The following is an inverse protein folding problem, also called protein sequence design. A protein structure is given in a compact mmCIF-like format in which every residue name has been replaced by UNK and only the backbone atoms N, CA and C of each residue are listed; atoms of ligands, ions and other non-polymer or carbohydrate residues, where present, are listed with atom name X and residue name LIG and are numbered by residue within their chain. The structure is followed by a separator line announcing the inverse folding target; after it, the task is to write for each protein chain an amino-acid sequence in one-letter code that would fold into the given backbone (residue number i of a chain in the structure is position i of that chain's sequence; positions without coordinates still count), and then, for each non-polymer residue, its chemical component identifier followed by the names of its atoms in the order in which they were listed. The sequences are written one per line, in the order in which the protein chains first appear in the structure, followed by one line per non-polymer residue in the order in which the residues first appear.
data_IF_471157967476
#
_entry.id   IF_471157967476
#
_cell.length_a   1.000
_cell.length_b   1.000
_cell.length_c   1.000
_cell.angle_alpha   90.00
_cell.angle_beta   90.00
_cell.angle_gamma   90.00
#
_symmetry.space_group_name_H-M   'P 1'
#
loop_
_entity.id
_entity.type
_entity.pdbx_description
1 polymer ?
#
# COMPACT_ATOMS: atom_id res chain seq x y z
N UNK A 1 -21.40 34.66 2.88
CA UNK A 1 -22.30 33.30 3.71
C UNK A 1 -22.22 32.25 2.81
N UNK A 2 -21.45 31.13 3.10
CA UNK A 2 -21.55 30.06 2.70
C UNK A 2 -22.28 28.92 2.59
N UNK A 3 -23.29 28.92 1.46
CA UNK A 3 -24.04 28.02 1.65
C UNK A 3 -24.37 27.15 1.72
N UNK A 4 -25.11 26.46 2.80
CA UNK A 4 -25.19 25.31 3.97
C UNK A 4 -25.98 24.30 3.48
N UNK A 5 -26.08 24.13 2.47
CA UNK A 5 -26.88 22.80 1.24
C UNK A 5 -25.68 21.45 2.09
N UNK A 6 -26.60 20.55 2.49
CA UNK A 6 -25.94 19.30 3.11
C UNK A 6 -25.60 18.10 1.80
N UNK A 7 -24.24 17.83 2.02
CA UNK A 7 -24.13 16.63 0.41
C UNK A 7 -24.58 15.86 -0.10
N UNK A 8 -25.95 15.80 0.32
CA UNK A 8 -26.91 14.93 0.54
C UNK A 8 -27.79 15.95 -0.77
N UNK A 9 -27.93 16.97 -0.58
CA UNK A 9 -28.62 18.37 -0.94
C UNK A 9 -27.65 18.60 -2.47
N UNK A 10 -26.66 18.40 -2.54
CA UNK A 10 -25.53 18.88 -3.20
C UNK A 10 -25.20 17.92 -4.57
N UNK A 11 -26.03 16.27 -4.02
CA UNK A 11 -25.95 15.49 -5.26
C UNK A 11 -27.73 15.64 -5.93
N UNK A 12 -28.49 15.67 -4.91
CA UNK A 12 -30.21 15.80 -5.29
C UNK A 12 -30.52 14.03 -4.97
N UNK A 13 -29.82 13.85 -3.68
CA UNK A 13 -30.35 12.17 -3.15
C UNK A 13 -30.32 12.33 -1.91
N UNK A 14 -31.48 11.68 -1.22
CA UNK A 14 -31.94 11.47 -0.17
C UNK A 14 -31.23 10.81 1.00
N UNK A 15 -30.94 10.94 2.32
CA UNK A 15 -30.07 11.05 3.08
C UNK A 15 -29.58 9.54 3.78
N UNK A 16 -30.77 8.78 3.26
CA UNK A 16 -30.80 7.21 3.22
C UNK A 16 -30.86 6.68 1.85
N UNK A 17 -30.02 7.18 1.06
CA UNK A 17 -29.71 6.97 -0.60
C UNK A 17 -28.69 5.76 0.09
N UNK A 18 -29.00 4.65 -0.89
CA UNK A 18 -27.87 3.38 -0.80
C UNK A 18 -26.07 3.84 -1.81
N UNK A 19 -25.15 3.19 -1.29
CA UNK A 19 -23.84 3.63 -1.91
C UNK A 19 -24.25 3.67 -3.28
N UNK A 20 -25.03 3.45 -4.24
CA UNK A 20 -25.25 2.56 -5.54
C UNK A 20 -26.09 3.94 -5.96
N UNK A 21 -27.25 3.99 -5.59
CA UNK A 21 -27.67 6.10 -5.86
C UNK A 21 -27.02 6.80 -5.48
N UNK A 22 -25.67 6.98 -4.66
CA UNK A 22 -24.75 8.14 -4.54
C UNK A 22 -24.01 7.99 -5.57
N UNK A 23 -23.23 6.80 -6.16
CA UNK A 23 -22.55 6.81 -7.06
C UNK A 23 -23.34 7.13 -8.49
N UNK A 24 -24.72 6.89 -8.13
CA UNK A 24 -25.45 7.09 -9.96
C UNK A 24 -25.76 8.62 -10.21
N UNK A 25 -26.43 8.99 -8.83
CA UNK A 25 -26.38 10.45 -9.06
C UNK A 25 -25.06 10.93 -9.27
N UNK A 26 -23.97 10.80 -8.86
CA UNK A 26 -22.38 11.72 -9.13
C UNK A 26 -22.51 11.27 -10.17
N UNK A 27 -22.14 10.25 -11.27
CA UNK A 27 -22.23 10.06 -11.89
C UNK A 27 -22.80 11.05 -13.29
N UNK A 28 -24.10 11.26 -12.98
CA UNK A 28 -25.14 11.91 -13.87
C UNK A 28 -24.99 13.50 -13.62
N UNK A 29 -24.50 13.61 -12.68
CA UNK A 29 -24.28 15.34 -12.05
C UNK A 29 -22.96 15.60 -12.63
N UNK A 30 -21.94 15.00 -12.71
CA UNK A 30 -20.56 15.47 -13.29
C UNK A 30 -20.79 15.33 -15.19
N UNK A 31 -21.44 13.78 -15.41
CA UNK A 31 -21.42 14.49 -16.88
C UNK A 31 -22.77 15.34 -17.48
N UNK A 32 -23.45 16.42 -16.48
CA UNK A 32 -23.95 17.54 -16.65
C UNK A 32 -23.22 18.42 -16.64
N UNK A 33 -22.71 18.51 -15.59
CA UNK A 33 -21.58 19.72 -15.10
C UNK A 33 -19.77 19.41 -15.66
N UNK A 34 -20.23 18.88 -16.82
CA UNK A 34 -18.60 18.69 -17.19
C UNK A 34 -18.24 19.39 -17.75
N UNK A 35 -16.82 20.14 -17.58
CA UNK A 35 -16.00 21.45 -17.71
C UNK A 35 -16.07 21.72 -19.62
N UNK A 36 -16.08 20.17 -20.14
CA UNK A 36 -15.68 20.09 -21.68
C UNK A 36 -17.20 20.28 -22.22
N UNK A 37 -18.33 20.39 -21.65
CA UNK A 37 -19.00 20.54 -21.99
C UNK A 37 -20.13 21.91 -21.71
N UNK A 38 -19.60 22.42 -20.92
CA UNK A 38 -20.08 23.61 -20.54
C UNK A 38 -18.53 24.35 -19.67
N UNK A 39 -18.69 25.84 -20.51
CA UNK A 39 -17.28 26.92 -20.21
C UNK A 39 -17.48 27.80 -18.71
N UNK A 40 -18.72 27.97 -18.05
CA UNK A 40 -19.04 29.13 -17.66
C UNK A 40 -18.32 28.96 -16.38
N UNK A 41 -17.41 29.64 -15.37
CA UNK A 41 -17.23 29.89 -14.24
C UNK A 41 -18.06 29.26 -13.14
N UNK A 42 -19.47 29.54 -13.33
CA UNK A 42 -20.73 29.21 -12.14
C UNK A 42 -20.42 27.53 -12.42
N UNK A 43 -20.46 26.96 -13.59
CA UNK A 43 -20.24 25.38 -13.95
C UNK A 43 -19.44 24.86 -12.73
N UNK A 44 -18.04 25.58 -13.04
CA UNK A 44 -17.08 25.21 -12.28
C UNK A 44 -17.37 25.30 -10.94
N UNK A 45 -17.22 25.66 -10.22
CA UNK A 45 -18.00 25.92 -8.85
C UNK A 45 -19.06 24.63 -8.35
N UNK A 46 -19.67 24.56 -9.33
CA UNK A 46 -20.86 23.39 -9.21
C UNK A 46 -20.15 22.03 -9.32
N UNK A 47 -19.45 22.11 -9.91
CA UNK A 47 -18.44 20.51 -10.37
C UNK A 47 -17.46 20.28 -9.13
N UNK A 48 -16.61 21.40 -8.82
CA UNK A 48 -15.76 21.50 -7.51
C UNK A 48 -16.63 20.62 -6.10
N UNK A 49 -18.46 21.34 -6.32
CA UNK A 49 -19.19 21.22 -4.83
C UNK A 49 -19.79 19.35 -4.92
N UNK A 50 -19.64 19.16 -6.33
CA UNK A 50 -20.34 17.93 -6.47
C UNK A 50 -18.77 16.91 -6.21
N UNK A 51 -17.53 16.96 -6.72
CA UNK A 51 -16.96 16.30 -6.31
C UNK A 51 -16.41 16.05 -4.79
N UNK A 52 -16.49 17.46 -4.37
CA UNK A 52 -16.19 17.20 -2.54
C UNK A 52 -16.96 16.48 -1.99
N UNK A 53 -18.88 16.63 -2.31
CA UNK A 53 -19.90 15.70 -1.64
C UNK A 53 -19.96 14.54 -2.53
N UNK A 54 -19.23 14.09 -3.16
CA UNK A 54 -18.71 12.62 -3.56
C UNK A 54 -17.96 12.09 -2.91
N UNK A 55 -16.49 12.51 -2.78
CA UNK A 55 -15.43 12.13 -1.99
C UNK A 55 -15.62 12.02 -0.31
N UNK A 56 -16.50 12.77 -0.09
CA UNK A 56 -17.44 12.33 1.70
C UNK A 56 -18.47 11.42 1.42
N UNK A 57 -19.65 11.12 0.87
CA UNK A 57 -20.73 10.32 0.67
C UNK A 57 -20.41 8.75 -0.18
N UNK A 58 -19.44 9.47 -0.79
CA UNK A 58 -18.53 8.03 -1.42
C UNK A 58 -18.05 6.87 -1.06
N UNK A 59 -17.72 7.25 0.05
CA UNK A 59 -16.65 6.19 0.89
C UNK A 59 -17.89 6.01 2.27
N UNK A 60 -17.94 4.42 2.61
CA UNK A 60 -18.95 3.98 3.97
C UNK A 60 -18.71 4.67 5.10
N UNK A 61 -17.30 5.00 5.37
CA UNK A 61 -17.04 5.13 6.54
C UNK A 61 -16.81 6.83 6.59
N UNK A 62 -16.58 7.68 5.99
CA UNK A 62 -16.32 9.30 5.36
C UNK A 62 -18.12 9.26 5.87
N UNK A 63 -19.08 9.05 4.93
CA UNK A 63 -20.33 9.16 5.06
C UNK A 63 -20.33 8.93 6.75
N UNK A 64 -20.62 7.97 7.37
CA UNK A 64 -21.16 7.64 8.65
C UNK A 64 -20.29 8.97 9.12
N UNK A 65 -19.50 9.12 9.46
CA UNK A 65 -18.48 10.69 10.20
C UNK A 65 -19.26 11.33 9.99
N UNK A 66 -19.79 12.07 8.54
CA UNK A 66 -21.07 13.26 8.10
C UNK A 66 -21.97 12.96 8.98
N UNK A 67 -22.50 11.96 8.63
CA UNK A 67 -23.80 11.60 9.07
C UNK A 67 -23.94 12.18 10.71
N UNK A 68 -23.00 11.41 11.42
CA UNK A 68 -22.60 11.60 12.49
C UNK A 68 -22.74 13.20 12.99
N UNK A 69 -21.93 13.77 12.09
CA UNK A 69 -21.79 15.50 12.78
C UNK A 69 -23.35 16.36 12.33
N UNK A 70 -24.30 15.87 11.06
CA UNK A 70 -25.29 16.15 10.83
C UNK A 70 -26.05 16.34 12.04
N UNK A 71 -26.23 14.81 12.41
CA UNK A 71 -27.18 14.31 13.91
C UNK A 71 -26.80 15.05 14.97
N UNK A 72 -25.76 15.21 15.34
CA UNK A 72 -25.10 16.16 16.33
C UNK A 72 -25.65 17.99 15.89
N UNK A 73 -25.06 18.50 15.07
CA UNK A 73 -25.48 19.93 14.39
C UNK A 73 -27.27 19.71 14.28
N UNK A 74 -27.79 19.01 14.09
CA UNK A 74 -29.46 18.88 13.91
C UNK A 74 -29.91 18.61 15.86
N UNK A 75 -29.17 17.74 16.19
CA UNK A 75 -29.22 17.61 17.97
C UNK A 75 -29.43 18.95 18.35
N UNK A 76 -28.07 20.02 18.33
CA UNK A 76 -27.89 21.19 18.54
C UNK A 76 -28.85 22.58 18.36
N UNK A 77 -29.62 22.67 17.16
CA UNK A 77 -30.49 23.31 16.79
C UNK A 77 -32.33 22.94 17.08
N UNK A 78 -32.42 21.55 17.38
CA UNK A 78 -33.48 21.27 17.86
C UNK A 78 -33.57 21.50 19.76
N UNK A 79 -32.41 21.36 20.32
CA UNK A 79 -32.66 21.30 21.52
C UNK A 79 -31.90 23.01 22.08
N UNK A 80 -33.02 24.30 21.59
CA UNK A 80 -32.82 25.24 21.96
C UNK A 80 -32.66 25.73 23.40
N UNK A 81 -31.63 26.44 23.82
CA UNK A 81 -30.59 26.48 24.53
C UNK A 81 -31.57 26.42 26.27
N UNK A 82 -31.79 25.08 26.41
CA UNK A 82 -32.61 24.93 27.57
C UNK A 82 -32.06 23.40 28.51
N UNK A 83 -31.35 23.91 29.23
CA UNK A 83 -30.97 22.77 30.51
C UNK A 83 -29.65 21.55 29.85
N UNK A 84 -29.31 21.61 29.07
CA UNK A 84 -28.25 20.61 29.54
C UNK A 84 -26.83 20.91 30.51
N UNK A 85 -27.22 20.23 31.82
CA UNK A 85 -26.36 20.26 32.90
C UNK A 85 -24.61 20.06 32.75
N UNK A 86 -24.08 21.00 33.36
CA UNK A 86 -22.58 21.28 33.34
C UNK A 86 -22.14 19.44 33.33
N UNK A 87 -22.15 18.67 34.29
CA UNK A 87 -22.15 17.61 33.91
C UNK A 87 -22.28 16.71 32.48
N UNK A 88 -23.21 16.67 31.75
CA UNK A 88 -23.69 16.19 30.94
C UNK A 88 -22.78 16.79 29.62
N UNK A 89 -22.09 17.88 29.56
CA UNK A 89 -21.26 18.40 28.56
C UNK A 89 -20.29 17.59 28.87
N UNK A 90 -19.73 17.89 30.35
CA UNK A 90 -18.44 17.25 30.61
C UNK A 90 -17.92 15.74 30.49
N UNK A 91 -19.43 15.28 30.57
CA UNK A 91 -19.13 13.14 29.62
C UNK A 91 -19.53 13.33 28.34
N UNK A 92 -19.77 14.01 27.74
CA UNK A 92 -19.75 14.15 26.10
C UNK A 92 -18.50 14.36 25.80
N UNK A 93 -17.78 15.80 26.64
CA UNK A 93 -16.42 15.78 25.95
C UNK A 93 -15.15 15.03 26.19
N UNK A 94 -15.07 14.48 27.99
CA UNK A 94 -15.07 12.82 28.00
C UNK A 94 -15.23 12.04 27.00
N UNK A 95 -16.05 11.44 26.47
CA UNK A 95 -16.18 10.58 25.20
C UNK A 95 -15.20 10.70 24.34
N UNK A 96 -15.76 11.78 24.04
CA UNK A 96 -14.92 12.47 22.64
C UNK A 96 -13.45 12.63 22.46
N UNK A 97 -12.81 12.95 23.90
CA UNK A 97 -11.67 12.85 24.16
C UNK A 97 -11.12 11.31 24.29
N UNK A 98 -11.71 10.77 24.63
CA UNK A 98 -11.13 9.57 24.76
C UNK A 98 -11.21 8.22 23.09
N UNK A 99 -12.41 8.88 22.48
CA UNK A 99 -12.41 8.60 21.10
C UNK A 99 -11.04 8.97 20.60
N UNK A 100 -11.24 9.78 20.49
CA UNK A 100 -9.41 10.99 19.52
C UNK A 100 -8.38 10.38 20.34
N UNK A 101 -8.14 10.03 21.37
CA UNK A 101 -7.74 9.44 22.33
C UNK A 101 -7.02 7.86 21.78
N UNK A 102 -8.13 7.27 21.52
CA UNK A 102 -7.99 5.53 20.94
C UNK A 102 -7.28 5.70 19.56
N UNK A 103 -8.26 6.57 18.89
CA UNK A 103 -7.90 6.94 17.33
C UNK A 103 -6.31 7.18 17.29
N UNK A 104 -5.56 7.84 17.96
CA UNK A 104 -4.12 8.39 17.79
C UNK A 104 -3.18 7.27 18.56
N UNK A 105 -3.91 6.84 19.44
CA UNK A 105 -2.96 5.56 19.77
C UNK A 105 -2.99 4.06 18.87
N UNK A 106 -4.22 3.75 18.34
CA UNK A 106 -3.85 3.06 17.23
C UNK A 106 -3.14 3.16 15.88
N UNK A 107 -2.66 4.64 15.36
CA UNK A 107 -2.41 5.18 14.26
C UNK A 107 -0.72 5.41 15.29
N UNK A 108 -0.36 5.23 16.12
CA UNK A 108 0.88 5.33 16.55
C UNK A 108 1.20 4.07 16.50
N UNK A 109 0.16 2.95 17.02
CA UNK A 109 1.04 1.76 17.06
C UNK A 109 0.55 0.90 15.68
N UNK A 110 0.23 1.39 14.28
CA UNK A 110 0.23 0.90 12.80
C UNK A 110 1.42 1.76 12.50
N UNK A 111 1.70 2.79 12.92
CA UNK A 111 3.43 3.06 12.11
C UNK A 111 4.53 2.75 13.13
N UNK A 112 4.21 2.22 14.58
CA UNK A 112 5.50 1.52 15.39
C UNK A 112 5.77 0.60 14.71
N UNK A 113 4.25 -0.36 14.15
CA UNK A 113 4.64 -1.71 13.71
C UNK A 113 5.17 -1.64 12.37
N UNK A 114 4.96 -0.89 11.61
CA UNK A 114 5.54 -0.04 10.31
C UNK A 114 6.66 -0.12 10.22
N UNK A 115 7.49 0.69 11.46
CA UNK A 115 8.88 1.28 11.31
C UNK A 115 9.44 -0.03 11.88
N UNK A 116 9.06 -0.62 12.62
CA UNK A 116 9.70 -1.71 13.41
C UNK A 116 9.75 -3.04 12.05
N UNK A 117 8.85 -3.32 11.25
CA UNK A 117 9.33 -3.72 9.93
C UNK A 117 9.86 -3.78 9.17
N UNK A 118 10.20 -2.13 8.95
CA UNK A 118 10.75 -1.40 7.81
C UNK A 118 12.59 -1.63 8.42
N UNK A 119 12.63 -1.79 9.68
CA UNK A 119 13.65 -1.74 10.42
C UNK A 119 14.58 -3.64 10.38
N UNK A 120 13.15 -4.11 10.69
CA UNK A 120 13.84 -6.13 11.16
C UNK A 120 13.59 -6.77 10.26
N UNK A 121 12.52 -6.47 9.36
CA UNK A 121 12.48 -7.32 8.32
C UNK A 121 12.96 -6.91 6.74
N UNK A 122 12.62 -5.41 6.82
CA UNK A 122 12.81 -5.22 4.89
C UNK A 122 14.13 -4.87 4.68
N UNK A 123 14.39 -4.00 5.46
CA UNK A 123 16.23 -3.80 4.93
C UNK A 123 17.15 -4.73 4.93
N UNK A 124 16.89 -5.34 6.37
CA UNK A 124 18.09 -7.02 6.20
C UNK A 124 17.72 -7.71 5.20
N UNK A 125 17.04 -8.09 4.83
CA UNK A 125 16.01 -8.86 3.72
C UNK A 125 16.30 -8.19 2.51
N UNK A 126 16.28 -6.88 1.76
CA UNK A 126 17.01 -6.25 0.59
C UNK A 126 18.15 -5.74 0.67
N UNK A 127 18.98 -6.09 2.08
CA UNK A 127 20.61 -6.30 1.85
C UNK A 127 21.03 -7.64 1.49
N UNK A 128 20.63 -8.45 1.74
CA UNK A 128 20.35 -10.11 1.07
C UNK A 128 20.29 -10.50 0.25
N UNK A 129 19.28 -9.69 -0.35
CA UNK A 129 18.50 -9.92 -2.24
C UNK A 129 19.61 -8.70 -2.80
N UNK A 130 20.75 -7.48 -2.42
CA UNK A 130 21.49 -6.96 -2.95
C UNK A 130 22.67 -7.79 -3.23
N UNK A 131 23.03 -8.86 -2.19
CA UNK A 131 24.28 -9.43 -2.06
C UNK A 131 24.31 -10.81 -3.16
N UNK A 132 23.00 -11.25 -3.70
CA UNK A 132 22.56 -12.03 -4.77
C UNK A 132 22.48 -11.27 -6.05
N UNK A 133 21.73 -10.19 -5.97
CA UNK A 133 21.30 -10.10 -7.61
C UNK A 133 22.37 -9.16 -8.19
N UNK A 134 22.79 -8.09 -7.41
CA UNK A 134 23.72 -7.37 -7.94
C UNK A 134 25.38 -7.95 -8.50
N UNK A 135 26.12 -8.90 -8.67
CA UNK A 135 26.86 -9.74 -8.79
C UNK A 135 26.99 -10.31 -10.01
N UNK A 136 25.41 -10.76 -10.16
CA UNK A 136 25.02 -12.09 -11.15
C UNK A 136 25.01 -11.61 -12.57
N UNK A 137 24.94 -10.05 -12.61
CA UNK A 137 25.31 -9.95 -14.18
C UNK A 137 26.68 -10.57 -14.05
N UNK A 138 27.65 -9.79 -13.55
CA UNK A 138 29.32 -9.86 -13.88
C UNK A 138 29.65 -11.70 -13.61
N UNK A 139 28.74 -12.56 -13.05
CA UNK A 139 29.01 -13.60 -12.92
C UNK A 139 28.78 -14.45 -14.43
N UNK A 140 27.42 -13.97 -14.50
CA UNK A 140 27.53 -14.44 -15.82
C UNK A 140 28.47 -14.17 -17.07
N UNK A 141 28.93 -13.38 -17.43
CA UNK A 141 29.33 -12.59 -18.21
C UNK A 141 30.76 -13.09 -18.04
N UNK A 142 31.31 -13.32 -16.67
CA UNK A 142 32.74 -14.04 -16.72
C UNK A 142 32.31 -15.47 -17.45
N UNK A 143 31.91 -16.06 -16.59
CA UNK A 143 31.08 -17.42 -17.31
C UNK A 143 30.76 -17.79 -18.98
N UNK A 144 29.97 -16.72 -19.52
CA UNK A 144 29.72 -16.80 -20.85
C UNK A 144 31.24 -16.59 -21.26
N UNK A 145 32.58 -16.24 -21.10
CA UNK A 145 33.45 -16.32 -22.33
C UNK A 145 34.17 -17.51 -21.99
N UNK A 146 34.17 -18.31 -21.30
CA UNK A 146 34.58 -19.59 -21.05
C UNK A 146 33.94 -20.59 -20.68
N UNK A 147 32.53 -21.33 -20.70
CA UNK A 147 31.83 -21.92 -19.91
C UNK A 147 32.62 -23.31 -19.07
N UNK A 148 33.26 -23.93 -19.89
CA UNK A 148 34.28 -25.15 -19.53
C UNK A 148 35.62 -25.02 -18.84
N UNK A 149 36.20 -23.15 -18.49
CA UNK A 149 37.04 -23.41 -17.90
C UNK A 149 36.85 -23.55 -16.26
N UNK A 150 37.62 -24.25 -15.70
CA UNK A 150 37.35 -24.82 -14.57
C UNK A 150 37.68 -23.74 -13.24
N UNK A 151 38.62 -22.62 -13.54
CA UNK A 151 38.75 -21.40 -12.62
C UNK A 151 37.31 -20.79 -12.64
N UNK A 152 36.50 -20.49 -13.87
CA UNK A 152 35.51 -19.75 -13.87
C UNK A 152 34.43 -20.41 -13.65
N UNK A 153 34.14 -21.71 -13.63
CA UNK A 153 33.16 -22.85 -13.01
C UNK A 153 33.38 -22.54 -11.66
N UNK A 154 34.17 -22.89 -11.15
CA UNK A 154 34.58 -23.23 -9.52
C UNK A 154 34.30 -21.73 -9.09
N UNK A 155 34.09 -20.29 -9.36
CA UNK A 155 34.46 -18.82 -8.85
C UNK A 155 32.83 -19.11 -8.96
N UNK A 156 31.95 -19.07 -10.04
CA UNK A 156 30.73 -19.19 -9.98
C UNK A 156 29.98 -20.83 -9.21
N UNK A 157 30.18 -21.38 -8.79
CA UNK A 157 29.96 -22.06 -7.62
C UNK A 157 30.12 -21.71 -6.62
N UNK A 158 31.11 -21.20 -6.08
CA UNK A 158 31.11 -20.48 -5.36
C UNK A 158 30.19 -19.25 -4.82
N UNK A 159 30.10 -18.42 -5.97
CA UNK A 159 29.16 -17.33 -5.79
C UNK A 159 27.48 -17.98 -5.40
N UNK A 160 27.14 -18.88 -6.26
CA UNK A 160 26.05 -19.31 -6.37
C UNK A 160 26.08 -20.66 -4.27
N UNK A 161 26.79 -20.83 -4.31
CA UNK A 161 26.93 -21.62 -2.23
C UNK A 161 26.47 -20.40 -1.68
N UNK A 162 27.53 -18.94 -2.01
CA UNK A 162 27.23 -17.42 -1.11
C UNK A 162 25.74 -17.43 -1.94
N UNK A 163 24.74 -16.99 -2.32
CA UNK A 163 23.88 -16.68 -2.74
C UNK A 163 22.69 -17.72 -1.70
N UNK A 164 22.80 -18.92 -1.96
CA UNK A 164 22.17 -19.68 -0.82
C UNK A 164 22.24 -19.35 0.50
N UNK A 165 23.39 -18.92 1.26
CA UNK A 165 23.60 -18.59 2.50
C UNK A 165 22.62 -17.57 2.76
N UNK A 166 22.99 -16.19 1.56
CA UNK A 166 22.06 -14.99 1.93
C UNK A 166 20.75 -15.09 1.60
N UNK A 167 20.35 -15.94 0.99
CA UNK A 167 18.75 -16.40 0.52
C UNK A 167 18.69 -17.36 2.27
N UNK A 168 18.99 -17.92 3.12
CA UNK A 168 18.34 -18.26 3.85
C UNK A 168 18.36 -17.43 5.28
N UNK A 169 19.69 -16.62 4.76
CA UNK A 169 19.28 -15.42 6.28
C UNK A 169 18.00 -14.80 5.66
N UNK A 170 17.85 -14.48 4.39
CA UNK A 170 16.78 -13.58 3.92
C UNK A 170 15.74 -14.31 4.59
N UNK A 171 15.25 -15.32 4.27
CA UNK A 171 14.09 -16.30 4.58
C UNK A 171 13.88 -16.37 5.93
N UNK A 172 14.79 -16.36 6.80
CA UNK A 172 14.53 -16.51 7.91
C UNK A 172 14.54 -15.30 8.49
N UNK A 173 14.78 -14.21 8.31
CA UNK A 173 14.82 -12.83 8.55
C UNK A 173 13.07 -12.27 8.42
N UNK A 174 12.86 -12.78 7.32
CA UNK A 174 11.68 -12.51 6.52
C UNK A 174 10.26 -12.88 7.74
N UNK A 175 10.37 -14.28 8.23
CA UNK A 175 9.71 -14.96 8.80
C UNK A 175 9.55 -14.45 10.34
N UNK A 176 10.92 -13.52 10.69
CA UNK A 176 10.69 -13.27 12.11
C UNK A 176 9.53 -12.65 12.72
N UNK A 177 9.22 -11.75 12.02
CA UNK A 177 7.80 -10.70 12.34
C UNK A 177 6.72 -10.77 11.42
N UNK A 178 5.80 -10.59 12.36
CA UNK A 178 4.26 -10.56 11.39
C UNK A 178 4.45 -9.31 10.57
N UNK A 179 3.86 -9.57 9.66
CA UNK A 179 3.45 -8.51 8.18
C UNK A 179 2.05 -7.26 8.68
N UNK A 180 3.10 -6.23 8.88
CA UNK A 180 1.66 -5.22 9.08
C UNK A 180 0.70 -5.08 7.69
N UNK A 181 -0.32 -4.97 8.14
CA UNK A 181 -2.03 -4.56 7.43
C UNK A 181 -1.23 -3.82 6.17
N UNK A 182 -0.60 -2.57 6.61
CA UNK A 182 -0.37 -1.85 5.55
C UNK A 182 0.90 -2.33 4.65
N UNK A 183 1.53 -3.27 5.05
CA UNK A 183 2.76 -3.40 4.06
C UNK A 183 2.25 -4.88 3.57
N UNK A 184 1.41 -5.06 3.84
CA UNK A 184 0.55 -6.43 3.14
C UNK A 184 0.96 -6.65 1.73
N UNK A 185 1.13 -5.52 1.10
CA UNK A 185 0.97 -5.54 -0.44
C UNK A 185 3.21 -5.56 -1.14
N UNK A 186 3.40 -4.70 -0.04
CA UNK A 186 5.15 -4.66 -0.07
C UNK A 186 5.62 -6.37 0.83
N UNK A 187 4.96 -6.32 1.43
CA UNK A 187 5.58 -7.80 1.68
C UNK A 187 4.77 -8.90 0.85
N UNK A 188 3.72 -9.59 0.01
CA UNK A 188 3.80 -9.69 -0.50
C UNK A 188 4.87 -10.05 -1.99
N UNK A 189 4.51 -9.13 -2.57
CA UNK A 189 6.18 -9.15 -3.40
C UNK A 189 7.09 -9.19 -2.83
N UNK A 190 7.82 -9.12 -1.95
CA UNK A 190 8.83 -9.21 -1.33
C UNK A 190 9.43 -11.30 -1.30
N UNK A 191 7.72 -11.52 -0.73
CA UNK A 191 8.11 -12.83 -0.77
C UNK A 191 7.77 -13.55 -2.23
N UNK A 192 7.21 -12.99 -3.16
CA UNK A 192 7.47 -13.64 -4.24
C UNK A 192 8.65 -13.44 -5.18
N UNK A 193 9.53 -12.16 -4.87
CA UNK A 193 10.82 -11.82 -5.04
C UNK A 193 12.05 -13.01 -4.34
N UNK A 194 11.53 -13.21 -2.91
CA UNK A 194 12.71 -14.73 -2.38
C UNK A 194 12.25 -16.10 -3.19
N UNK A 195 11.13 -16.27 -3.53
CA UNK A 195 10.99 -17.54 -4.18
C UNK A 195 10.99 -17.46 -5.43
N UNK A 196 11.39 -16.29 -5.98
CA UNK A 196 12.06 -16.15 -7.61
C UNK A 196 13.74 -16.23 -7.57
N UNK A 197 13.91 -15.83 -6.43
CA UNK A 197 15.51 -15.75 -6.22
C UNK A 197 15.89 -17.12 -5.92
N UNK A 198 15.01 -18.07 -4.75
CA UNK A 198 15.69 -19.34 -4.41
C UNK A 198 15.02 -20.58 -5.64
N UNK A 199 14.41 -20.27 -6.92
CA UNK A 199 13.71 -20.89 -7.75
C UNK A 199 14.81 -21.13 -9.06
N UNK A 200 15.74 -19.72 -8.75
CA UNK A 200 16.87 -18.86 -10.22
C UNK A 200 17.95 -19.32 -9.26
N UNK A 201 18.37 -19.72 -7.85
CA UNK A 201 19.84 -20.42 -7.18
C UNK A 201 19.64 -21.88 -7.67
N UNK A 202 18.33 -22.90 -7.61
CA UNK A 202 18.71 -23.92 -7.80
C UNK A 202 18.84 -24.15 -9.75
N UNK A 203 17.47 -23.38 -10.44
CA UNK A 203 18.00 -23.45 -12.24
C UNK A 203 19.36 -23.33 -11.84
N UNK A 204 20.43 -22.15 -11.75
CA UNK A 204 21.87 -21.96 -11.71
C UNK A 204 22.78 -23.01 -11.40
N UNK A 205 22.41 -23.77 -9.90
CA UNK A 205 22.97 -24.85 -9.94
C UNK A 205 22.90 -26.26 -10.39
N UNK A 206 21.62 -26.21 -11.15
CA UNK A 206 21.43 -27.14 -12.13
C UNK A 206 22.29 -26.97 -13.32
N UNK A 207 22.96 -25.88 -13.56
CA UNK A 207 23.32 -25.65 -15.10
C UNK A 207 24.88 -25.88 -14.54
N UNK A 208 25.57 -25.96 -13.20
CA UNK A 208 27.12 -26.10 -13.05
C UNK A 208 27.18 -27.79 -13.04
N UNK A 209 26.23 -28.63 -12.68
CA UNK A 209 26.25 -29.79 -12.86
C UNK A 209 26.17 -30.68 -14.03
N UNK A 210 25.43 -29.72 -14.84
CA UNK A 210 24.71 -30.68 -15.95
C UNK A 210 25.30 -30.18 -16.86
N UNK A 211 25.70 -28.54 -17.22
CA UNK A 211 26.34 -27.54 -18.52
C UNK A 211 24.73 -27.59 -19.31
N UNK A 212 23.84 -27.66 -18.84
CA UNK A 212 22.22 -27.54 -20.13
C UNK A 212 22.17 -25.94 -19.86
N UNK A 213 22.45 -25.34 -21.29
CA UNK A 213 22.10 -23.72 -21.30
C UNK A 213 20.37 -23.88 -20.78
N UNK A 214 19.56 -24.63 -20.91
CA UNK A 214 18.38 -24.19 -20.32
C UNK A 214 17.99 -23.75 -19.28
N UNK A 215 18.95 -24.27 -18.84
CA UNK A 215 18.71 -24.43 -16.88
C UNK A 215 19.62 -23.19 -16.44
N UNK A 216 20.50 -22.07 -17.32
CA UNK A 216 21.30 -21.02 -17.62
C UNK A 216 20.27 -19.87 -17.80
N UNK A 217 19.63 -19.85 -18.82
CA UNK A 217 19.00 -19.03 -19.31
C UNK A 217 17.71 -19.25 -18.52
N UNK A 218 16.79 -19.96 -18.06
CA UNK A 218 15.39 -19.71 -16.96
C UNK A 218 15.94 -19.57 -15.49
N UNK A 219 17.16 -19.49 -15.48
CA UNK A 219 18.28 -18.85 -13.78
C UNK A 219 17.78 -17.34 -13.89
N UNK A 220 18.13 -17.04 -15.24
CA UNK A 220 18.71 -15.85 -15.37
C UNK A 220 17.36 -14.98 -15.70
N UNK A 221 16.14 -15.45 -16.13
CA UNK A 221 14.64 -15.05 -16.27
C UNK A 221 14.15 -14.83 -15.19
N UNK A 222 13.79 -16.05 -14.05
CA UNK A 222 13.88 -16.03 -12.38
C UNK A 222 14.71 -14.70 -11.60
N UNK A 223 16.29 -14.68 -12.15
CA UNK A 223 16.45 -13.36 -11.17
C UNK A 223 16.07 -12.23 -11.93
N UNK A 224 15.61 -12.04 -13.32
CA UNK A 224 15.05 -10.29 -13.88
C UNK A 224 13.75 -10.13 -13.47
N UNK A 225 13.25 -11.92 -12.98
CA UNK A 225 11.12 -10.96 -12.62
C UNK A 225 12.33 -10.73 -11.17
N UNK A 226 12.31 -11.73 -10.22
CA UNK A 226 13.30 -11.07 -9.20
C UNK A 226 13.20 -9.22 -8.90
N UNK A 227 14.44 -9.16 -9.48
CA UNK A 227 14.45 -7.79 -9.62
C UNK A 227 13.64 -7.26 -10.06
N UNK A 228 12.75 -7.55 -10.55
CA UNK A 228 11.64 -6.57 -11.00
C UNK A 228 10.54 -6.34 -9.93
N UNK A 229 9.97 -7.44 -8.86
CA UNK A 229 9.80 -7.27 -8.09
C UNK A 229 10.27 -6.93 -7.04
N UNK A 230 11.67 -6.82 -6.99
CA UNK A 230 12.24 -5.90 -5.36
C UNK A 230 12.69 -4.43 -6.11
N UNK A 231 12.06 -4.23 -7.29
CA UNK A 231 11.90 -2.73 -7.34
C UNK A 231 10.77 -1.94 -7.29
N UNK A 232 9.28 -3.19 -7.01
CA UNK A 232 8.17 -2.50 -7.18
C UNK A 232 8.06 -2.81 -5.56
N UNK A 233 8.73 -3.75 -4.70
CA UNK A 233 8.97 -3.46 -3.12
C UNK A 233 9.45 -2.23 -2.72
N UNK A 234 10.33 -1.64 -3.37
CA UNK A 234 11.12 -0.64 -3.24
C UNK A 234 10.37 0.86 -3.16
N UNK A 235 9.41 1.23 -4.53
CA UNK A 235 8.25 1.63 -4.56
C UNK A 235 7.64 1.84 -3.77
N UNK A 236 6.54 0.58 -2.83
CA UNK A 236 5.76 0.26 -2.29
C UNK A 236 6.20 0.58 -0.96
N UNK A 237 7.48 0.30 -0.46
CA UNK A 237 8.06 1.31 0.82
C UNK A 237 8.79 2.66 0.76
N UNK A 238 8.55 3.45 -0.75
CA UNK A 238 8.78 4.59 -0.63
C UNK A 238 7.15 5.35 0.16
N UNK A 239 6.43 4.81 -0.87
CA UNK A 239 5.00 5.36 -0.14
C UNK A 239 4.22 5.49 0.70
N UNK A 240 4.93 4.20 1.42
CA UNK A 240 5.31 3.73 2.81
C UNK A 240 5.33 4.93 4.01
N UNK A 241 6.28 5.86 3.72
CA UNK A 241 7.39 6.66 4.36
C UNK A 241 6.65 7.91 4.16
#
# INVERSE_FOLDING_TARGET
MPDSSSYYQTLDVEPNATQVEIKKAYRQMAKRFHPDVNQDTATHDKITRINQAYEVLGDPQSRRSYDHQLQYQSDLDADGFAGESASDRQKRTAATQEVYRQQRQAEQDVDSQLRLWLNRVFTPVNRQLNLILRPLKAQMKDLSADPFDDQLMEAFQAYIKDCHQALSKAQTVFRSLPNPVIAAGAAANLYHCLNQVSDGIEELEYFTNNYDDSHLHTGQELFRIAERLRRDVLADVRELR
#
